data_IF_818755905173
#
_entry.id   IF_818755905173
#
_cell.length_a   1.000
_cell.length_b   1.000
_cell.length_c   1.000
_cell.angle_alpha   90.00
_cell.angle_beta   90.00
_cell.angle_gamma   90.00
#
_symmetry.space_group_name_H-M   'P 1'
#
loop_
_entity.id
_entity.type
_entity.pdbx_description
1 polymer ?
#
# COMPACT_ATOMS: atom_id res chain seq x y z
N UNK A 1 26.45 -25.04 -27.77
CA UNK A 1 25.24 -25.28 -27.42
C UNK A 1 24.43 -23.99 -26.16
N UNK A 2 24.17 -23.09 -26.38
CA UNK A 2 24.38 -21.94 -25.16
C UNK A 2 23.37 -22.49 -24.95
N UNK A 3 22.84 -22.38 -23.07
CA UNK A 3 22.07 -23.00 -22.42
C UNK A 3 21.64 -21.41 -22.32
N UNK A 4 19.97 -20.99 -22.58
CA UNK A 4 19.60 -19.87 -22.86
C UNK A 4 19.24 -19.82 -21.27
N UNK A 5 19.44 -18.88 -20.66
CA UNK A 5 18.82 -18.63 -19.31
C UNK A 5 17.21 -18.33 -19.47
N UNK A 6 16.54 -19.52 -18.64
CA UNK A 6 15.49 -19.35 -18.38
C UNK A 6 14.94 -18.12 -17.82
N UNK A 7 14.05 -17.11 -18.46
CA UNK A 7 13.44 -16.00 -18.16
C UNK A 7 12.23 -16.47 -17.07
N UNK A 8 12.45 -15.88 -16.07
CA UNK A 8 11.53 -16.15 -15.07
C UNK A 8 10.14 -14.99 -15.50
N UNK A 9 9.13 -16.19 -16.39
CA UNK A 9 8.12 -15.23 -16.26
C UNK A 9 7.66 -14.58 -14.52
N UNK A 10 7.12 -13.01 -15.21
CA UNK A 10 6.68 -12.00 -13.89
C UNK A 10 5.90 -12.84 -13.18
N UNK A 11 5.59 -12.81 -12.09
CA UNK A 11 3.77 -13.12 -11.41
C UNK A 11 2.95 -12.51 -11.93
N UNK A 12 1.40 -13.23 -12.16
CA UNK A 12 0.52 -12.79 -12.44
C UNK A 12 -0.08 -11.72 -11.40
N UNK A 13 -0.10 -10.47 -11.26
CA UNK A 13 -0.81 -9.90 -10.49
C UNK A 13 -1.96 -9.88 -10.97
N UNK A 14 -3.47 -10.33 -10.10
CA UNK A 14 -4.84 -9.99 -10.03
C UNK A 14 -5.02 -8.94 -9.03
N UNK A 15 -5.68 -7.56 -9.49
CA UNK A 15 -6.07 -6.91 -8.70
C UNK A 15 -7.14 -7.30 -7.81
N UNK A 16 -7.50 -7.32 -6.91
CA UNK A 16 -8.93 -7.63 -5.94
C UNK A 16 -9.36 -6.81 -6.21
N UNK A 17 -11.16 -7.62 -7.17
CA UNK A 17 -11.88 -6.91 -7.25
C UNK A 17 -12.49 -6.51 -6.17
N UNK A 18 -12.18 -5.06 -5.55
CA UNK A 18 -13.76 -4.47 -4.69
C UNK A 18 -14.78 -4.90 -5.30
N UNK A 19 -15.46 -5.54 -4.79
CA UNK A 19 -16.90 -6.24 -4.81
C UNK A 19 -17.84 -5.22 -3.87
N UNK A 20 -18.51 -4.35 -4.10
CA UNK A 20 -19.31 -2.91 -3.84
C UNK A 20 -19.30 -3.07 -2.35
N UNK A 21 -19.34 -1.62 -1.77
CA UNK A 21 -19.65 -1.43 0.19
C UNK A 21 -19.62 -2.75 0.59
N UNK A 22 -18.29 -2.90 1.00
CA UNK A 22 -17.79 -3.44 2.04
C UNK A 22 -18.63 -3.46 3.41
N UNK A 23 -20.20 -4.48 3.76
CA UNK A 23 -20.55 -4.21 5.08
C UNK A 23 -19.58 -4.21 6.25
N UNK A 24 -20.00 -3.21 7.28
CA UNK A 24 -19.32 -3.70 8.05
C UNK A 24 -18.69 -4.82 8.53
N UNK A 25 -17.66 -5.14 8.49
CA UNK A 25 -16.63 -6.68 9.33
C UNK A 25 -16.88 -7.05 8.08
N UNK A 26 -16.24 -7.04 7.18
CA UNK A 26 -15.56 -7.90 5.93
C UNK A 26 -14.28 -7.55 5.69
N UNK A 27 -13.25 -8.67 5.94
CA UNK A 27 -12.06 -8.37 5.30
C UNK A 27 -12.47 -8.18 3.96
N UNK A 28 -11.35 -7.13 3.51
CA UNK A 28 -11.32 -6.49 1.91
C UNK A 28 -9.94 -7.52 1.34
N UNK A 29 -9.59 -7.98 0.42
CA UNK A 29 -8.27 -8.68 -0.27
C UNK A 29 -7.79 -7.47 -1.14
N UNK A 30 -6.55 -7.33 -0.37
CA UNK A 30 -5.78 -5.87 -1.20
C UNK A 30 -5.27 -6.29 -2.72
N UNK A 31 -4.59 -7.70 -2.49
CA UNK A 31 -4.24 -8.24 -3.44
C UNK A 31 -3.60 -9.81 -3.30
N UNK A 32 -3.94 -10.52 -4.65
CA UNK A 32 -3.64 -11.99 -5.15
C UNK A 32 -2.53 -12.02 -6.08
N UNK A 33 -1.36 -12.50 -5.73
CA UNK A 33 -0.47 -12.77 -6.62
C UNK A 33 0.13 -14.52 -6.54
N UNK A 34 -0.01 -14.98 -7.79
CA UNK A 34 -0.32 -16.36 -8.17
C UNK A 34 0.77 -16.75 -9.18
N UNK A 35 1.37 -17.63 -8.84
CA UNK A 35 2.22 -18.75 -9.79
C UNK A 35 3.89 -18.41 -9.93
N UNK A 36 4.94 -18.05 -10.93
CA UNK A 36 6.06 -18.38 -11.16
C UNK A 36 6.56 -17.08 -10.02
N UNK A 37 7.66 -17.08 -9.39
CA UNK A 37 8.18 -16.20 -8.73
C UNK A 37 7.23 -16.07 -7.47
N UNK A 38 6.41 -16.42 -6.80
CA UNK A 38 5.71 -16.20 -5.67
C UNK A 38 6.89 -16.20 -4.55
N UNK A 39 7.64 -17.26 -4.32
CA UNK A 39 8.58 -17.81 -3.62
C UNK A 39 9.77 -16.44 -3.51
N UNK A 40 10.08 -15.79 -4.27
CA UNK A 40 11.02 -15.06 -4.02
C UNK A 40 10.59 -13.54 -3.63
N UNK A 41 8.88 -13.57 -4.16
CA UNK A 41 8.40 -12.54 -3.69
C UNK A 41 7.90 -12.60 -2.01
N UNK A 42 8.01 -13.77 -1.66
CA UNK A 42 8.02 -13.89 -0.01
C UNK A 42 8.97 -13.67 0.85
N UNK A 43 9.70 -14.57 0.25
CA UNK A 43 11.40 -13.98 0.67
C UNK A 43 12.08 -12.64 0.60
N UNK A 44 11.18 -11.95 -0.04
CA UNK A 44 11.21 -10.40 -0.21
C UNK A 44 10.15 -9.67 1.23
N UNK A 45 9.12 -9.86 1.09
CA UNK A 45 8.40 -9.91 2.36
C UNK A 45 9.04 -10.26 4.17
N UNK A 46 9.04 -11.43 3.40
CA UNK A 46 10.32 -12.04 5.29
C UNK A 46 11.42 -10.51 5.48
N UNK A 47 12.03 -10.16 3.89
CA UNK A 47 13.33 -9.14 4.78
C UNK A 47 12.34 -8.38 5.37
N UNK A 48 11.70 -7.73 4.29
CA UNK A 48 11.03 -6.44 4.61
C UNK A 48 10.33 -6.09 6.72
N UNK A 49 9.52 -7.39 6.74
CA UNK A 49 9.20 -7.64 7.47
C UNK A 49 10.42 -7.28 8.77
N UNK A 50 11.51 -8.57 8.78
CA UNK A 50 12.60 -8.43 9.22
C UNK A 50 13.57 -6.74 9.81
N UNK A 51 13.15 -6.43 8.60
CA UNK A 51 13.84 -4.80 8.68
C UNK A 51 12.99 -3.91 8.87
N UNK A 52 11.78 -4.16 9.67
CA UNK A 52 11.22 -3.15 9.61
C UNK A 52 11.45 -2.13 11.01
N UNK A 53 11.51 -0.75 11.38
CA UNK A 53 12.62 -0.29 12.21
C UNK A 53 11.61 -0.25 14.04
N UNK A 54 10.23 -0.48 13.83
CA UNK A 54 9.75 -0.33 15.10
C UNK A 54 9.03 -1.65 15.51
N UNK A 55 9.76 -2.68 15.80
CA UNK A 55 9.75 -4.01 15.98
C UNK A 55 9.08 -3.82 17.95
N UNK A 56 9.27 -2.71 18.39
CA UNK A 56 8.73 -2.78 19.39
C UNK A 56 7.72 -1.52 20.40
N UNK A 57 7.75 -0.93 18.85
CA UNK A 57 6.68 0.87 19.22
C UNK A 57 5.52 0.38 18.45
N UNK A 58 4.37 0.92 19.29
CA UNK A 58 2.90 0.86 18.71
C UNK A 58 2.54 2.05 18.95
N UNK A 59 1.59 2.56 18.29
CA UNK A 59 0.80 3.76 18.70
C UNK A 59 -0.38 3.54 17.75
N UNK A 60 -1.20 3.76 18.12
CA UNK A 60 -2.91 3.82 17.59
C UNK A 60 -2.69 4.54 16.16
N UNK A 61 -2.11 5.59 16.84
CA UNK A 61 -2.33 7.54 15.68
C UNK A 61 -1.00 8.54 16.51
N UNK A 62 -0.02 8.90 15.96
CA UNK A 62 -0.05 8.99 14.09
C UNK A 62 -0.06 7.39 13.36
N UNK A 63 1.22 6.95 14.43
CA UNK A 63 2.01 5.37 14.30
C UNK A 63 2.85 5.56 15.28
N UNK A 64 4.07 4.64 14.79
CA UNK A 64 3.88 3.14 14.48
C UNK A 64 2.56 2.66 14.43
N UNK A 65 2.35 1.73 13.99
CA UNK A 65 0.72 0.54 14.56
C UNK A 65 0.83 -0.54 12.92
N UNK A 66 -0.42 -0.88 13.01
CA UNK A 66 -0.12 -2.21 11.97
C UNK A 66 -0.27 -2.03 10.45
N UNK A 67 -1.24 -0.86 10.27
CA UNK A 67 -0.97 -0.40 9.18
C UNK A 67 0.16 0.80 8.23
N UNK A 68 1.20 0.94 9.61
CA UNK A 68 2.19 2.01 9.18
C UNK A 68 3.29 0.36 8.41
N UNK A 69 3.14 -1.13 9.63
CA UNK A 69 3.76 -2.01 8.63
C UNK A 69 3.34 -2.16 7.69
N UNK A 70 2.28 -2.70 7.91
CA UNK A 70 1.71 -3.29 5.74
C UNK A 70 2.15 -1.96 5.22
N UNK A 71 1.89 -0.88 5.63
CA UNK A 71 2.50 0.50 4.48
C UNK A 71 3.79 0.03 4.75
N UNK A 72 5.17 -0.52 5.12
CA UNK A 72 6.55 -0.58 5.33
C UNK A 72 6.94 -1.58 4.08
N UNK A 73 5.94 -2.94 4.38
CA UNK A 73 5.99 -3.65 3.49
C UNK A 73 6.06 -3.41 2.07
N UNK A 74 4.72 -3.01 2.01
CA UNK A 74 4.44 -2.51 0.32
C UNK A 74 5.51 -2.04 -0.46
N UNK A 75 5.67 -0.41 0.42
CA UNK A 75 7.21 0.15 0.22
C UNK A 75 8.18 -0.80 0.09
N UNK A 76 8.64 -1.65 0.46
CA UNK A 76 9.72 -2.32 0.54
C UNK A 76 9.56 -3.30 -0.67
N UNK A 77 8.70 -3.97 -1.16
CA UNK A 77 8.56 -4.83 -2.05
C UNK A 77 7.22 -4.20 -2.94
N UNK A 78 7.37 -3.28 -3.82
CA UNK A 78 6.78 -2.46 -4.72
C UNK A 78 5.83 -3.40 -5.74
N UNK A 79 6.23 -5.05 -6.32
CA UNK A 79 5.69 -5.81 -6.88
C UNK A 79 3.95 -6.17 -6.41
N UNK A 80 3.97 -6.09 -5.39
CA UNK A 80 2.81 -6.28 -4.30
C UNK A 80 1.88 -5.29 -5.06
N UNK A 81 2.08 -4.13 -5.55
CA UNK A 81 1.18 -2.93 -6.05
C UNK A 81 -0.38 -2.42 -5.03
N UNK A 82 0.27 -2.94 -3.90
CA UNK A 82 -0.91 -2.82 -2.85
C UNK A 82 -1.59 -1.37 -2.75
N UNK A 83 -3.17 -1.17 -3.04
CA UNK A 83 -3.52 -0.20 -2.47
C UNK A 83 -4.18 -0.14 -1.08
N UNK A 84 -3.52 0.58 -0.15
CA UNK A 84 -4.09 0.71 0.73
C UNK A 84 -5.16 1.34 1.28
N UNK A 85 -6.21 1.51 1.36
CA UNK A 85 -7.39 2.01 1.85
C UNK A 85 -7.46 3.62 2.52
N UNK A 86 -8.25 4.50 2.54
CA UNK A 86 -8.14 5.50 2.82
C UNK A 86 -8.64 5.72 4.58
N UNK A 87 -9.31 4.18 4.83
CA UNK A 87 -9.36 4.44 6.00
C UNK A 87 -7.99 3.06 6.97
N UNK A 88 -7.09 3.05 6.41
CA UNK A 88 -5.67 2.49 7.02
C UNK A 88 -5.04 3.58 7.99
N UNK A 89 -5.73 4.08 8.42
CA UNK A 89 -5.13 5.06 9.86
C UNK A 89 -3.65 4.79 9.88
N UNK A 90 -2.38 5.45 9.76
CA UNK A 90 -1.18 5.01 9.99
C UNK A 90 -0.34 4.81 8.99
N UNK A 91 -0.75 4.85 7.39
CA UNK A 91 -0.24 4.33 6.76
C UNK A 91 0.71 5.21 5.86
N UNK A 92 0.27 6.23 6.39
CA UNK A 92 1.03 7.37 6.03
C UNK A 92 2.40 8.37 7.03
N UNK A 93 2.86 7.23 8.21
CA UNK A 93 3.56 7.41 8.98
C UNK A 93 5.05 6.89 8.70
N UNK A 94 6.05 7.86 8.58
CA UNK A 94 7.14 7.22 7.49
C UNK A 94 8.21 7.33 8.51
N UNK A 95 8.19 7.30 9.87
CA UNK A 95 8.97 7.85 10.73
C UNK A 95 9.36 9.20 10.85
N UNK A 96 10.49 9.68 10.71
CA UNK A 96 11.67 10.61 11.03
C UNK A 96 11.99 11.43 8.92
N UNK A 97 11.83 10.61 8.40
CA UNK A 97 11.26 11.08 7.11
C UNK A 97 10.37 11.84 6.34
N UNK A 98 10.45 12.76 5.69
CA UNK A 98 9.61 13.76 5.00
C UNK A 98 9.28 12.99 3.97
N UNK A 99 9.97 12.77 3.07
CA UNK A 99 9.64 11.91 1.59
C UNK A 99 9.85 10.99 1.46
N UNK A 100 9.04 9.56 0.76
CA UNK A 100 8.91 8.45 1.06
C UNK A 100 8.48 8.28 -0.08
N UNK A 101 8.78 6.75 -1.09
CA UNK A 101 7.93 6.05 -2.46
C UNK A 101 6.39 5.94 -1.50
N UNK A 102 5.32 6.04 -2.52
CA UNK A 102 4.24 5.97 -1.93
C UNK A 102 4.09 4.27 -1.70
N UNK A 103 2.87 3.68 -0.78
CA UNK A 103 2.82 2.86 -0.24
C UNK A 103 3.17 1.70 -1.45
N UNK A 104 2.23 1.59 -2.28
CA UNK A 104 2.39 0.77 -3.41
C UNK A 104 3.31 0.91 -4.74
N UNK A 105 4.56 1.90 -3.88
CA UNK A 105 5.78 1.92 -4.74
C UNK A 105 5.58 2.94 -6.04
N UNK A 106 4.33 3.10 -6.75
CA UNK A 106 4.28 3.59 -8.08
C UNK A 106 4.20 5.25 -8.14
N UNK A 107 4.50 5.93 -7.10
CA UNK A 107 4.77 7.44 -6.98
C UNK A 107 5.37 8.13 -5.56
N UNK A 108 5.32 8.97 -5.23
CA UNK A 108 5.91 9.99 -4.25
C UNK A 108 5.02 10.32 -2.89
N UNK A 109 4.96 9.51 -2.12
CA UNK A 109 5.08 10.66 -0.72
C UNK A 109 5.56 11.79 0.33
N UNK A 110 4.88 12.63 0.55
CA UNK A 110 5.50 13.19 1.30
C UNK A 110 4.59 13.34 3.07
N UNK A 111 5.73 13.45 3.57
CA UNK A 111 4.55 13.15 5.40
C UNK A 111 5.26 13.91 6.19
N UNK A 112 4.75 14.55 7.11
CA UNK A 112 5.14 15.44 8.47
C UNK A 112 4.85 14.00 9.21
N UNK A 113 5.41 13.39 10.05
CA UNK A 113 5.34 12.21 10.82
C UNK A 113 3.69 11.85 10.85
N UNK A 114 3.32 11.37 9.85
CA UNK A 114 2.05 10.58 9.50
C UNK A 114 0.72 11.87 10.19
N UNK A 115 1.01 13.00 10.51
CA UNK A 115 -0.24 13.51 11.03
C UNK A 115 -0.54 14.53 9.69
N UNK A 116 0.29 14.79 8.78
CA UNK A 116 -0.38 15.79 7.55
C UNK A 116 0.05 14.86 6.76
N UNK A 117 0.14 14.57 5.23
CA UNK A 117 0.26 13.68 4.26
C UNK A 117 0.00 14.29 2.82
N UNK A 118 0.75 14.16 1.30
CA UNK A 118 0.29 14.20 -0.06
C UNK A 118 1.35 12.92 -0.52
N UNK A 119 0.31 12.18 -1.01
CA UNK A 119 0.47 11.06 -2.06
C UNK A 119 -0.18 11.38 -3.28
N UNK A 120 0.88 11.45 -3.85
CA UNK A 120 0.89 11.72 -5.74
C UNK A 120 1.41 9.82 -6.29
N UNK A 121 0.33 9.57 -6.82
CA UNK A 121 0.97 7.71 -7.38
C UNK A 121 -0.05 7.51 -8.50
N UNK A 122 0.42 6.63 -9.53
CA UNK A 122 -0.15 5.74 -10.49
C UNK A 122 -1.01 4.81 -10.19
N UNK A 123 -1.29 4.01 -8.49
CA UNK A 123 -1.97 3.61 -7.79
C UNK A 123 -2.80 4.19 -7.13
N UNK A 124 -2.07 4.84 -6.02
CA UNK A 124 -3.49 5.53 -5.05
C UNK A 124 -4.06 6.92 -5.64
N UNK A 125 -3.50 7.31 -7.13
CA UNK A 125 -3.90 8.36 -7.56
C UNK A 125 -3.44 9.83 -6.31
N UNK A 126 -4.14 10.73 -6.44
CA UNK A 126 -3.64 12.16 -5.40
C UNK A 126 -4.53 11.56 -4.12
N UNK A 127 -3.49 11.42 -3.01
CA UNK A 127 -4.08 11.72 -1.46
C UNK A 127 -3.67 12.80 -0.69
N UNK A 128 -3.99 13.23 0.28
CA UNK A 128 -4.46 14.32 1.00
C UNK A 128 -5.05 13.44 2.67
N UNK A 129 -3.54 13.41 3.80
CA UNK A 129 -3.82 13.17 4.93
C UNK A 129 -3.95 13.80 5.91
N UNK A 130 -5.08 14.37 6.21
CA UNK A 130 -5.11 15.32 7.26
C UNK A 130 -5.77 14.94 8.81
N UNK A 131 -4.35 15.27 9.66
CA UNK A 131 -4.60 14.13 11.01
C UNK A 131 -4.96 12.61 11.15
N UNK A 132 -4.96 11.80 9.63
CA UNK A 132 -5.21 10.23 9.78
C UNK A 132 -6.77 10.25 9.24
N UNK A 133 -7.24 11.58 8.79
CA UNK A 133 -8.69 11.44 7.77
C UNK A 133 -7.67 11.45 6.18
N UNK A 134 -7.59 10.55 5.42
CA UNK A 134 -7.18 10.44 4.16
C UNK A 134 -8.47 10.57 3.38
N UNK A 135 -8.03 11.73 2.32
CA UNK A 135 -8.96 12.65 1.13
C UNK A 135 -8.36 11.60 -0.17
N UNK A 136 -8.76 11.72 -1.33
CA UNK A 136 -8.17 11.28 -2.63
C UNK A 136 -9.10 11.74 -3.90
N UNK A 137 -8.58 11.55 -4.71
CA UNK A 137 -8.99 11.02 -5.58
C UNK A 137 -8.16 10.29 -6.58
N UNK A 138 -8.63 9.58 -7.29
CA UNK A 138 -8.19 8.79 -8.76
C UNK A 138 -8.61 9.08 -10.18
N UNK A 139 -7.61 9.54 -10.39
CA UNK A 139 -7.75 10.36 -11.94
C UNK A 139 -7.68 9.01 -13.19
N UNK A 140 -6.84 7.96 -12.66
CA UNK A 140 -7.08 6.59 -13.56
C UNK A 140 -8.01 5.76 -13.79
N UNK A 141 -8.38 5.84 -12.61
CA UNK A 141 -9.81 5.05 -12.25
C UNK A 141 -11.08 5.62 -11.59
N UNK A 142 -11.83 6.75 -12.02
CA UNK A 142 -12.19 7.62 -11.61
C UNK A 142 -13.33 7.23 -10.06
N UNK A 143 -12.60 7.22 -9.23
CA UNK A 143 -12.86 7.46 -7.75
C UNK A 143 -12.62 8.49 -7.08
N UNK A 144 -13.91 8.58 -5.37
CA UNK A 144 -12.80 9.46 -4.51
C UNK A 144 -12.62 8.10 -3.52
N UNK A 145 -11.93 9.03 -3.12
CA UNK A 145 -11.26 8.00 -1.43
C UNK A 145 -11.97 8.76 -0.48
N UNK A 146 -12.46 8.42 0.38
CA UNK A 146 -13.18 8.99 1.63
C UNK A 146 -12.85 8.51 2.82
N UNK A 147 -12.31 9.00 3.66
CA UNK A 147 -12.12 8.72 5.55
C UNK A 147 -13.39 8.15 6.34
N UNK A 148 -13.41 7.16 6.82
CA UNK A 148 -13.96 5.88 7.12
C UNK A 148 -15.18 5.74 6.19
N UNK A 149 -15.53 6.13 5.16
CA UNK A 149 -16.11 5.34 3.79
C UNK A 149 -15.69 4.00 3.36
N UNK A 150 -14.13 4.64 3.15
CA UNK A 150 -13.74 4.03 1.70
C UNK A 150 -13.42 4.48 0.69
N UNK A 151 -13.42 3.84 -0.67
CA UNK A 151 -13.45 4.47 -1.91
C UNK A 151 -14.42 4.13 -2.87
N UNK A 152 -14.95 5.20 -3.25
CA UNK A 152 -16.47 5.40 -4.01
C UNK A 152 -16.07 5.60 -5.90
N UNK A 153 -16.42 4.57 -5.84
CA UNK A 153 -16.32 5.01 -7.92
C UNK A 153 -16.31 3.86 -8.71
N UNK A 154 -15.47 3.81 -10.03
CA UNK A 154 -15.21 2.57 -10.92
C UNK A 154 -14.12 1.70 -9.61
N UNK A 155 -14.46 0.39 -10.02
CA UNK A 155 -13.70 -0.62 -9.62
C UNK A 155 -12.17 -0.52 -10.56
N UNK A 156 -11.26 -0.81 -10.11
CA UNK A 156 -9.70 -1.21 -10.67
C UNK A 156 -9.87 -2.04 -11.40
#
# INVERSE_FOLDING_TARGET
>A
MLDQPAVLAAPDFHPAHAHGLAGRGQSEQLADVRGAGVEALIGKIERAAGAYPYPRSYRIWPGPNSNTFTAWIARAVPELRVDLPPTAIGKDFIGDRIVASAPSGSGVQISLGGLFALTASGVEGLEVNLLGLTFGVDPFSPALRLPLIGRIGAAR
#
